data_IF_581397868780
#
_entry.id   IF_581397868780
#
_cell.length_a   1.000
_cell.length_b   1.000
_cell.length_c   1.000
_cell.angle_alpha   90.00
_cell.angle_beta   90.00
_cell.angle_gamma   90.00
#
_symmetry.space_group_name_H-M   'P 1'
#
loop_
_entity.id
_entity.type
_entity.pdbx_description
1 polymer ?
#
# COMPACT_ATOMS: atom_id res chain seq x y z
N UNK A 1 -24.78 7.19 -45.41
CA UNK A 1 -25.19 8.07 -44.69
C UNK A 1 -24.44 8.90 -44.11
N UNK A 2 -24.12 10.24 -44.90
CA UNK A 2 -22.92 11.24 -44.52
C UNK A 2 -23.16 11.84 -43.14
N UNK A 3 -22.76 10.97 -42.15
CA UNK A 3 -23.01 11.69 -40.74
C UNK A 3 -22.32 13.14 -40.40
N UNK A 4 -20.97 12.93 -40.91
CA UNK A 4 -20.26 13.64 -41.01
C UNK A 4 -20.97 15.21 -41.50
N UNK A 5 -21.80 15.31 -42.64
CA UNK A 5 -22.40 16.52 -43.26
C UNK A 5 -23.73 16.74 -42.23
N UNK A 6 -24.23 15.75 -41.50
CA UNK A 6 -25.32 16.47 -40.61
C UNK A 6 -24.94 17.45 -39.51
N UNK A 7 -23.75 16.54 -38.86
CA UNK A 7 -23.28 17.70 -37.58
C UNK A 7 -22.68 18.24 -38.40
N UNK A 8 -22.27 18.90 -39.40
CA UNK A 8 -21.50 20.00 -39.77
C UNK A 8 -22.85 21.11 -40.34
N UNK A 9 -23.83 20.72 -40.51
CA UNK A 9 -25.61 21.66 -40.73
C UNK A 9 -25.91 22.26 -39.76
N UNK A 10 -25.45 20.97 -38.51
CA UNK A 10 -26.32 21.31 -37.24
C UNK A 10 -25.65 22.36 -37.10
N UNK A 11 -24.27 22.11 -37.03
CA UNK A 11 -23.24 23.08 -36.47
C UNK A 11 -23.81 24.67 -36.94
N UNK A 12 -23.43 24.37 -38.67
CA UNK A 12 -24.27 25.91 -38.95
C UNK A 12 -25.35 26.08 -38.43
N UNK A 13 -26.48 25.39 -38.89
CA UNK A 13 -27.76 26.14 -37.92
C UNK A 13 -27.52 26.95 -36.75
N UNK A 14 -26.88 26.59 -35.74
CA UNK A 14 -26.41 27.11 -34.19
C UNK A 14 -25.29 28.64 -34.70
N UNK A 15 -24.46 28.29 -35.47
CA UNK A 15 -23.87 29.67 -35.76
C UNK A 15 -25.12 30.92 -36.10
N UNK A 16 -25.46 30.12 -36.96
CA UNK A 16 -26.90 31.01 -37.59
C UNK A 16 -27.81 31.83 -36.64
N UNK A 17 -28.06 31.19 -35.26
CA UNK A 17 -28.46 31.50 -34.37
C UNK A 17 -27.70 32.38 -33.64
N UNK A 18 -26.57 31.95 -33.26
CA UNK A 18 -25.75 33.36 -32.62
C UNK A 18 -25.27 34.58 -32.99
N UNK A 19 -25.43 34.53 -34.98
CA UNK A 19 -25.14 35.60 -35.27
C UNK A 19 -26.44 36.17 -35.48
N UNK A 20 -28.01 35.95 -35.89
CA UNK A 20 -28.78 36.43 -35.14
C UNK A 20 -29.35 36.85 -34.36
N UNK A 21 -28.69 36.44 -32.96
CA UNK A 21 -28.66 37.31 -31.38
C UNK A 21 -27.44 38.37 -31.49
N UNK A 22 -26.33 37.94 -32.32
CA UNK A 22 -25.04 39.52 -31.91
C UNK A 22 -25.32 40.33 -32.92
N UNK A 23 -26.61 40.58 -33.93
CA UNK A 23 -27.06 41.63 -34.76
C UNK A 23 -28.08 41.92 -34.23
N UNK A 24 -28.36 42.10 -33.32
CA UNK A 24 -29.27 43.06 -32.42
C UNK A 24 -29.17 43.89 -31.94
N UNK A 25 -29.34 44.75 -32.03
CA UNK A 25 -29.12 46.67 -31.31
C UNK A 25 -29.38 46.21 -30.12
N UNK A 26 -29.93 45.99 -29.32
CA UNK A 26 -30.62 45.95 -27.93
C UNK A 26 -30.77 44.45 -27.30
N UNK A 27 -30.08 44.02 -26.95
CA UNK A 27 -29.93 42.54 -26.35
C UNK A 27 -30.34 42.45 -25.49
N UNK A 28 -31.13 41.49 -25.08
CA UNK A 28 -31.99 41.66 -23.79
C UNK A 28 -31.09 40.37 -23.08
N UNK A 29 -31.44 40.93 -21.25
CA UNK A 29 -30.56 39.68 -20.54
C UNK A 29 -30.90 38.43 -21.07
N UNK A 30 -31.47 37.51 -21.62
CA UNK A 30 -32.07 36.26 -22.00
C UNK A 30 -30.94 35.86 -22.85
N UNK A 31 -30.57 37.09 -24.26
CA UNK A 31 -29.85 36.87 -25.10
C UNK A 31 -28.61 36.79 -25.11
N UNK A 32 -27.54 37.32 -23.62
CA UNK A 32 -26.48 37.38 -23.89
C UNK A 32 -26.34 35.79 -22.91
N UNK A 33 -27.01 35.05 -22.44
CA UNK A 33 -26.72 33.79 -21.55
C UNK A 33 -26.88 32.78 -22.80
N UNK A 34 -28.07 33.16 -24.00
CA UNK A 34 -28.52 31.98 -25.37
C UNK A 34 -27.57 32.00 -26.11
N UNK A 35 -26.42 33.04 -26.15
CA UNK A 35 -25.51 33.52 -27.01
C UNK A 35 -23.77 32.41 -26.13
N UNK A 36 -23.98 32.61 -24.98
CA UNK A 36 -23.01 31.81 -24.39
C UNK A 36 -22.91 30.08 -24.46
N UNK A 37 -24.53 30.03 -24.36
CA UNK A 37 -24.85 28.43 -24.39
C UNK A 37 -24.37 27.94 -25.68
N UNK A 38 -25.18 28.86 -26.62
CA UNK A 38 -24.42 28.67 -28.17
C UNK A 38 -23.04 28.64 -28.87
N UNK A 39 -22.31 29.34 -27.90
CA UNK A 39 -20.47 29.02 -28.03
C UNK A 39 -20.42 28.12 -27.51
N UNK A 40 -20.35 27.60 -26.32
CA UNK A 40 -19.98 26.21 -25.96
C UNK A 40 -20.42 24.66 -26.69
N UNK A 41 -21.60 25.35 -27.07
CA UNK A 41 -22.66 24.37 -28.15
C UNK A 41 -21.67 23.76 -29.24
N UNK A 42 -21.48 25.19 -29.83
CA UNK A 42 -20.42 25.15 -31.03
C UNK A 42 -19.32 24.72 -30.97
N UNK A 43 -18.30 25.00 -29.79
CA UNK A 43 -17.35 24.32 -29.86
C UNK A 43 -17.22 23.15 -29.45
N UNK A 44 -18.05 22.43 -28.74
CA UNK A 44 -18.58 20.54 -28.36
C UNK A 44 -18.71 19.75 -29.98
N UNK A 45 -19.67 20.88 -30.83
CA UNK A 45 -19.78 20.32 -31.89
C UNK A 45 -18.67 20.11 -33.05
N UNK A 46 -17.60 21.49 -33.02
CA UNK A 46 -16.64 21.54 -33.48
C UNK A 46 -15.23 20.28 -32.89
N UNK A 47 -15.28 20.26 -31.92
CA UNK A 47 -14.50 18.98 -31.69
C UNK A 47 -14.72 17.93 -31.67
N UNK A 48 -15.95 17.24 -31.58
CA UNK A 48 -16.76 16.11 -32.36
C UNK A 48 -16.25 16.05 -33.94
N UNK A 49 -16.58 17.34 -34.58
CA UNK A 49 -16.46 16.76 -35.96
C UNK A 49 -14.74 16.84 -36.19
N UNK A 50 -14.10 17.54 -35.46
CA UNK A 50 -12.58 16.81 -35.63
C UNK A 50 -11.99 15.34 -35.67
N UNK A 51 -12.81 15.19 -34.44
CA UNK A 51 -12.46 13.52 -33.77
C UNK A 51 -13.53 12.87 -35.08
N UNK A 52 -14.59 13.40 -35.69
CA UNK A 52 -14.76 11.95 -36.80
C UNK A 52 -14.04 12.28 -38.12
N UNK A 53 -13.79 13.29 -38.40
CA UNK A 53 -12.77 13.76 -39.40
C UNK A 53 -11.13 12.88 -39.55
N UNK A 54 -10.97 12.68 -38.03
CA UNK A 54 -9.58 12.84 -38.21
C UNK A 54 -9.95 10.61 -38.07
N UNK A 55 -11.07 10.21 -37.64
CA UNK A 55 -11.23 8.99 -37.96
C UNK A 55 -11.66 8.19 -39.27
N UNK A 56 -12.57 9.36 -39.97
CA UNK A 56 -12.27 9.12 -41.53
C UNK A 56 -11.49 9.24 -42.06
N UNK A 57 -10.36 10.02 -42.23
CA UNK A 57 -9.09 10.45 -42.39
C UNK A 57 -8.09 9.06 -42.16
N UNK A 58 -8.27 8.31 -40.84
CA UNK A 58 -6.98 7.51 -40.74
C UNK A 58 -7.76 6.14 -41.25
N UNK A 59 -9.24 5.96 -41.74
CA UNK A 59 -9.88 4.58 -42.34
C UNK A 59 -9.54 4.81 -43.34
N UNK A 60 -9.47 5.96 -44.49
CA UNK A 60 -9.14 6.46 -45.74
C UNK A 60 -7.77 5.77 -45.75
N UNK A 61 -6.63 5.95 -44.91
CA UNK A 61 -5.23 6.29 -45.17
C UNK A 61 -5.58 4.16 -45.13
N UNK A 62 -6.17 3.87 -44.45
CA UNK A 62 -5.71 2.41 -43.96
C UNK A 62 -6.19 1.52 -45.27
N UNK A 63 -7.49 1.99 -45.73
CA UNK A 63 -7.97 1.56 -47.15
C UNK A 63 -6.74 1.23 -48.54
N UNK A 64 -6.14 3.22 -48.14
CA UNK A 64 -5.05 3.08 -49.45
C UNK A 64 -4.03 2.34 -49.18
N UNK A 65 -3.11 2.20 -48.13
CA UNK A 65 -2.27 1.37 -47.78
C UNK A 65 -2.75 0.02 -47.98
N UNK A 66 -3.72 -0.71 -48.23
CA UNK A 66 -4.65 -2.01 -48.28
C UNK A 66 -4.27 -2.17 -49.76
N UNK A 67 -4.88 -1.19 -50.77
CA UNK A 67 -4.56 -0.54 -51.91
C UNK A 67 -3.36 -1.04 -52.66
N UNK A 68 -2.52 -0.15 -52.24
CA UNK A 68 -1.16 -0.14 -52.21
C UNK A 68 0.01 -1.09 -51.97
N UNK A 69 -0.60 -2.26 -51.12
CA UNK A 69 0.02 -3.61 -50.77
C UNK A 69 -0.34 -4.81 -51.88
N UNK A 70 -1.24 -4.71 -52.96
CA UNK A 70 -1.49 -5.33 -53.55
C UNK A 70 -1.71 -7.27 -53.56
N UNK A 71 -2.26 -7.22 -52.37
CA UNK A 71 -2.59 -8.48 -51.62
C UNK A 71 -4.35 -9.21 -51.99
N UNK A 72 -5.00 -9.06 -52.90
CA UNK A 72 -6.32 -9.29 -54.07
C UNK A 72 -5.45 -9.88 -54.77
N UNK A 73 -4.98 -11.20 -54.74
CA UNK A 73 -4.75 -12.31 -55.52
C UNK A 73 -5.77 -13.40 -54.65
N UNK A 74 -6.93 -14.29 -55.24
CA UNK A 74 -7.33 -15.25 -54.48
C UNK A 74 -6.73 -16.34 -54.58
N UNK A 75 -6.07 -16.30 -53.88
CA UNK A 75 -4.80 -17.50 -53.27
C UNK A 75 -5.49 -18.85 -53.96
N UNK A 76 -5.45 -19.43 -55.03
CA UNK A 76 -6.03 -20.70 -55.58
C UNK A 76 -5.33 -21.70 -54.22
N UNK A 77 -5.88 -22.31 -53.26
CA UNK A 77 -5.04 -23.67 -52.85
C UNK A 77 -4.84 -24.44 -53.64
N UNK A 78 -3.79 -24.98 -54.44
CA UNK A 78 -3.21 -25.56 -54.75
C UNK A 78 -2.97 -26.80 -53.59
N UNK A 79 -3.38 -27.85 -53.78
CA UNK A 79 -2.85 -28.65 -52.51
C UNK A 79 -1.06 -28.31 -52.23
N UNK A 80 -1.39 -27.69 -51.52
CA UNK A 80 0.20 -27.46 -50.58
C UNK A 80 0.54 -28.84 -49.80
N UNK A 81 1.33 -29.97 -50.50
CA UNK A 81 2.27 -30.87 -49.90
C UNK A 81 3.06 -29.62 -48.71
N UNK A 82 2.16 -30.05 -47.33
CA UNK A 82 3.23 -29.29 -45.91
C UNK A 82 3.82 -30.52 -46.08
N UNK A 83 5.30 -29.97 -46.34
CA UNK A 83 6.34 -30.53 -45.26
C UNK A 83 6.11 -29.92 -44.08
N UNK A 84 5.30 -30.01 -42.94
CA UNK A 84 5.47 -29.57 -41.52
C UNK A 84 6.50 -30.60 -40.91
N UNK A 85 7.62 -30.44 -40.10
CA UNK A 85 7.97 -31.07 -39.41
C UNK A 85 6.94 -31.91 -38.50
N UNK A 86 7.68 -33.27 -38.47
CA UNK A 86 6.20 -34.17 -37.70
C UNK A 86 6.51 -33.70 -36.55
N UNK A 87 5.08 -33.32 -35.42
CA UNK A 87 4.97 -32.93 -34.48
C UNK A 87 5.92 -33.70 -33.92
N UNK A 88 6.03 -33.05 -32.54
CA UNK A 88 6.89 -33.63 -31.24
C UNK A 88 6.65 -34.87 -30.89
N UNK A 89 5.30 -34.61 -30.55
CA UNK A 89 4.39 -35.58 -29.97
C UNK A 89 2.79 -35.73 -30.46
N UNK A 90 2.98 -37.05 -31.59
CA UNK A 90 1.69 -37.02 -32.28
C UNK A 90 1.49 -38.79 -32.00
N UNK A 91 0.44 -38.93 -33.12
CA UNK A 91 -0.40 -39.73 -32.54
C UNK A 91 0.45 -41.08 -32.90
N UNK A 92 1.53 -41.24 -34.09
CA UNK A 92 2.39 -42.36 -34.09
C UNK A 92 3.48 -42.69 -33.28
N UNK A 93 3.60 -41.67 -32.21
CA UNK A 93 4.90 -41.82 -31.44
C UNK A 93 4.39 -41.57 -29.81
N UNK A 94 3.40 -40.70 -29.76
CA UNK A 94 2.59 -40.70 -28.35
C UNK A 94 0.94 -40.76 -28.53
N UNK A 95 -0.02 -41.99 -29.03
CA UNK A 95 -1.29 -41.96 -29.08
C UNK A 95 -1.97 -42.03 -27.67
N UNK A 96 -1.35 -42.63 -26.32
CA UNK A 96 -1.93 -42.13 -25.24
C UNK A 96 -1.26 -40.94 -24.20
N UNK A 97 -0.98 -40.13 -24.46
CA UNK A 97 0.29 -38.84 -24.47
C UNK A 97 1.11 -39.02 -22.82
N UNK A 98 1.35 -40.93 -23.13
CA UNK A 98 2.53 -41.20 -21.52
C UNK A 98 3.80 -40.16 -22.18
N UNK A 99 4.19 -40.50 -23.27
CA UNK A 99 5.33 -39.67 -23.44
C UNK A 99 5.64 -38.38 -22.92
N UNK A 100 4.34 -37.37 -23.25
CA UNK A 100 4.19 -36.38 -22.82
C UNK A 100 4.64 -36.25 -21.45
N UNK A 101 3.77 -36.98 -20.99
CA UNK A 101 3.83 -37.20 -19.56
C UNK A 101 5.39 -37.46 -18.79
N UNK A 102 5.62 -38.45 -19.30
CA UNK A 102 7.24 -38.74 -19.20
C UNK A 102 8.31 -37.64 -19.14
N UNK A 103 7.86 -37.02 -20.25
CA UNK A 103 8.95 -36.08 -20.59
C UNK A 103 8.73 -34.46 -19.41
N UNK A 104 7.45 -34.68 -18.89
CA UNK A 104 7.05 -33.53 -18.07
C UNK A 104 7.78 -33.96 -16.38
N UNK A 105 7.74 -35.34 -16.38
CA UNK A 105 7.90 -35.64 -14.74
C UNK A 105 9.64 -36.09 -14.90
N UNK A 106 10.10 -36.40 -16.63
CA UNK A 106 11.92 -36.23 -16.20
C UNK A 106 11.98 -34.93 -16.31
N UNK A 107 11.57 -33.76 -16.79
CA UNK A 107 12.20 -32.28 -16.76
C UNK A 107 11.88 -31.42 -15.34
N UNK A 108 11.20 -32.11 -14.63
CA UNK A 108 10.86 -31.79 -13.28
C UNK A 108 11.42 -32.46 -12.09
N UNK A 109 11.29 -33.36 -12.58
CA UNK A 109 12.13 -34.65 -11.27
C UNK A 109 13.48 -35.27 -11.81
N UNK A 110 14.08 -35.40 -13.25
CA UNK A 110 15.43 -35.78 -12.99
C UNK A 110 16.20 -34.50 -13.90
N UNK A 111 15.55 -33.44 -14.03
CA UNK A 111 16.34 -32.17 -15.03
C UNK A 111 16.84 -32.59 -16.07
N UNK A 112 16.37 -33.65 -17.11
CA UNK A 112 16.61 -34.68 -17.94
C UNK A 112 16.43 -32.97 -19.20
N UNK A 113 17.53 -32.93 -20.08
CA UNK A 113 18.18 -31.71 -20.96
C UNK A 113 17.42 -32.42 -22.14
N UNK A 114 17.03 -33.52 -22.55
CA UNK A 114 16.33 -34.19 -23.38
C UNK A 114 15.34 -33.92 -23.29
N UNK A 115 14.23 -34.10 -22.54
CA UNK A 115 13.05 -33.80 -22.15
C UNK A 115 12.52 -32.57 -21.80
N UNK A 116 13.40 -31.31 -21.67
CA UNK A 116 13.46 -30.01 -21.71
C UNK A 116 13.07 -29.57 -22.73
N UNK A 117 14.19 -30.17 -23.69
CA UNK A 117 14.35 -29.29 -25.22
C UNK A 117 13.23 -30.17 -26.28
N UNK A 118 12.84 -31.11 -26.01
CA UNK A 118 11.48 -31.93 -26.79
C UNK A 118 9.85 -31.10 -26.20
N UNK A 119 9.53 -31.27 -24.66
CA UNK A 119 8.67 -29.86 -24.46
C UNK A 119 9.09 -28.80 -24.65
N UNK A 120 10.05 -27.78 -25.02
CA UNK A 120 10.47 -26.56 -25.25
C UNK A 120 9.64 -26.55 -26.81
N UNK A 121 10.33 -27.55 -27.82
CA UNK A 121 10.06 -27.63 -28.86
C UNK A 121 8.54 -27.58 -29.28
N UNK A 122 7.61 -28.43 -28.72
CA UNK A 122 6.17 -29.05 -28.72
C UNK A 122 5.60 -27.34 -28.08
N UNK A 123 6.15 -26.81 -27.37
CA UNK A 123 5.69 -24.89 -27.29
C UNK A 123 5.84 -24.26 -28.41
N UNK A 124 6.68 -24.51 -28.74
CA UNK A 124 7.00 -23.79 -30.04
C UNK A 124 5.90 -24.01 -31.16
N UNK A 125 6.05 -24.89 -31.48
CA UNK A 125 4.80 -25.61 -32.09
C UNK A 125 3.70 -25.10 -31.93
N UNK A 126 2.98 -25.12 -30.90
CA UNK A 126 1.73 -24.88 -30.30
C UNK A 126 1.69 -23.16 -30.62
N UNK A 127 2.40 -22.53 -30.53
CA UNK A 127 2.56 -20.88 -30.58
C UNK A 127 2.55 -21.06 -31.81
N UNK A 128 3.04 -21.75 -32.48
CA UNK A 128 2.89 -20.82 -34.02
C UNK A 128 1.79 -21.52 -34.61
N UNK A 129 1.09 -22.59 -34.18
CA UNK A 129 -0.66 -23.01 -34.84
C UNK A 129 -1.66 -22.52 -34.51
N UNK A 130 -1.18 -21.80 -32.66
CA UNK A 130 -2.12 -20.61 -32.44
C UNK A 130 -1.94 -19.48 -32.81
N UNK A 131 -0.47 -18.82 -33.37
CA UNK A 131 -0.44 -17.78 -34.28
C UNK A 131 -1.14 -17.73 -35.74
N UNK A 132 -1.02 -18.77 -36.22
CA UNK A 132 -1.86 -19.26 -38.04
C UNK A 132 -3.02 -19.09 -37.75
N UNK A 133 -3.38 -19.83 -36.40
CA UNK A 133 -5.00 -20.31 -36.40
C UNK A 133 -5.73 -18.33 -36.42
N UNK A 134 -5.14 -17.93 -35.70
CA UNK A 134 -5.68 -16.33 -35.13
C UNK A 134 -5.77 -15.73 -36.68
N UNK A 135 -4.58 -15.99 -37.18
CA UNK A 135 -4.73 -14.92 -38.13
C UNK A 135 -5.84 -14.58 -39.74
N UNK A 136 -6.21 -16.04 -39.64
CA UNK A 136 -7.39 -16.66 -40.88
C UNK A 136 -9.04 -16.51 -40.23
N UNK A 137 -9.31 -15.70 -39.50
CA UNK A 137 -10.52 -15.63 -38.62
C UNK A 137 -10.40 -14.35 -38.15
N UNK A 138 -12.07 -13.27 -38.78
CA UNK A 138 -12.21 -12.22 -38.29
C UNK A 138 -12.50 -12.42 -36.82
N UNK A 139 -11.71 -11.29 -36.20
CA UNK A 139 -11.80 -11.75 -34.29
C UNK A 139 -13.21 -11.69 -33.88
N UNK A 140 -13.29 -12.81 -33.59
CA UNK A 140 -14.69 -13.18 -32.51
C UNK A 140 -13.86 -12.45 -31.03
N UNK A 141 -14.54 -11.82 -30.50
CA UNK A 141 -13.57 -11.39 -29.44
C UNK A 141 -13.81 -12.29 -28.45
N UNK A 142 -12.53 -12.13 -27.24
CA UNK A 142 -12.49 -13.07 -26.33
C UNK A 142 -13.90 -13.46 -25.62
N UNK A 143 -14.88 -12.22 -24.97
CA UNK A 143 -15.82 -12.95 -24.39
C UNK A 143 -16.86 -13.65 -25.37
N UNK A 144 -17.10 -13.45 -26.27
CA UNK A 144 -17.99 -14.89 -27.01
C UNK A 144 -17.28 -16.07 -26.62
N UNK A 145 -16.44 -16.37 -26.65
CA UNK A 145 -15.88 -17.82 -26.11
C UNK A 145 -15.09 -17.75 -24.81
N UNK A 146 -16.44 -17.29 -23.58
CA UNK A 146 -14.95 -17.01 -22.13
C UNK A 146 -15.37 -18.43 -21.45
N UNK A 147 -15.21 -19.57 -22.49
CA UNK A 147 -15.48 -20.92 -21.83
C UNK A 147 -14.65 -21.62 -22.44
N UNK A 148 -13.75 -21.31 -23.56
CA UNK A 148 -12.74 -22.31 -24.68
C UNK A 148 -11.50 -21.08 -24.07
N UNK A 149 -11.44 -19.65 -23.46
CA UNK A 149 -10.16 -19.03 -23.10
C UNK A 149 -9.79 -19.67 -22.07
N UNK A 150 -8.07 -20.01 -23.13
CA UNK A 150 -7.04 -20.91 -22.10
C UNK A 150 -6.93 -20.29 -20.88
N UNK A 151 -7.05 -21.06 -20.36
CA UNK A 151 -6.39 -20.62 -18.39
C UNK A 151 -5.60 -19.67 -18.59
N UNK A 152 -5.67 -18.02 -18.23
CA UNK A 152 -4.19 -17.66 -17.99
C UNK A 152 -3.53 -18.38 -17.12
N UNK A 153 -2.05 -18.09 -17.55
CA UNK A 153 -0.57 -19.12 -17.02
C UNK A 153 -0.44 -18.30 -15.88
N UNK A 154 -0.90 -18.15 -14.44
CA UNK A 154 -0.20 -17.58 -13.56
C UNK A 154 1.03 -17.40 -14.03
N UNK A 155 1.56 -16.24 -14.24
CA UNK A 155 3.09 -16.14 -13.91
C UNK A 155 3.26 -16.43 -12.38
N UNK A 156 4.62 -16.79 -11.63
CA UNK A 156 5.18 -17.01 -11.04
C UNK A 156 4.63 -15.79 -10.12
N UNK A 157 4.26 -14.48 -10.10
CA UNK A 157 4.12 -13.13 -9.68
C UNK A 157 2.52 -13.16 -9.01
N UNK A 158 2.32 -13.23 -7.81
CA UNK A 158 1.23 -12.95 -7.01
C UNK A 158 1.38 -11.76 -6.79
N UNK A 159 0.91 -10.80 -7.01
CA UNK A 159 0.20 -9.31 -6.12
C UNK A 159 -0.59 -9.78 -5.29
N UNK A 160 -0.05 -9.65 -3.66
CA UNK A 160 -0.32 -9.68 -2.46
C UNK A 160 -1.11 -8.49 -1.81
N UNK A 161 -2.60 -8.72 -1.79
CA UNK A 161 -2.71 -7.40 -0.98
C UNK A 161 -1.98 -6.39 0.00
N UNK A 162 -1.76 -5.28 -0.53
CA UNK A 162 -0.67 -4.54 0.21
C UNK A 162 -1.17 -4.33 2.10
N UNK A 163 -0.48 -4.79 2.29
CA UNK A 163 -0.73 -4.24 4.21
C UNK A 163 0.37 -3.80 4.77
N UNK A 164 0.12 -3.12 6.01
CA UNK A 164 1.33 -2.10 6.68
C UNK A 164 2.37 -3.42 7.24
N UNK A 165 3.08 -3.14 7.07
CA UNK A 165 4.48 -3.47 8.38
C UNK A 165 3.89 -3.21 9.41
N UNK A 166 4.85 -3.79 10.15
CA UNK A 166 5.37 -3.64 12.00
C UNK A 166 6.63 -2.03 12.17
N UNK A 167 6.31 -1.01 11.33
CA UNK A 167 7.73 -0.37 11.42
C UNK A 167 7.72 0.68 13.13
N UNK A 168 6.16 0.87 14.31
CA UNK A 168 6.69 1.41 14.74
C UNK A 168 6.89 0.17 16.00
N UNK A 169 6.26 -1.04 16.03
CA UNK A 169 6.86 -2.33 16.89
C UNK A 169 8.25 -2.57 16.47
N UNK A 170 8.99 -2.51 15.46
CA UNK A 170 10.37 -2.51 15.44
C UNK A 170 11.28 -1.49 15.95
N UNK A 171 10.51 0.53 16.20
CA UNK A 171 11.05 1.14 16.46
C UNK A 171 11.15 1.38 18.71
N UNK A 172 10.90 0.41 18.93
CA UNK A 172 10.20 0.73 20.33
C UNK A 172 10.82 -0.51 20.51
N UNK A 173 11.42 -0.60 22.07
CA UNK A 173 12.14 -1.72 22.87
C UNK A 173 11.40 -3.03 23.21
N UNK A 174 11.93 -4.01 22.55
CA UNK A 174 11.49 -5.16 22.50
C UNK A 174 12.47 -5.73 23.79
N UNK A 175 11.42 -6.51 23.98
CA UNK A 175 11.78 -7.65 25.09
C UNK A 175 11.27 -9.27 25.19
N UNK A 176 12.25 -9.95 25.82
CA UNK A 176 11.35 -11.30 25.72
C UNK A 176 10.59 -11.72 26.49
N UNK A 177 9.51 -12.30 26.08
CA UNK A 177 8.26 -12.84 26.86
C UNK A 177 8.34 -13.69 28.02
N UNK A 178 8.10 -13.45 29.18
CA UNK A 178 8.34 -14.62 30.17
C UNK A 178 7.61 -16.08 29.81
N UNK A 179 8.45 -17.39 29.89
CA UNK A 179 8.02 -18.48 29.74
C UNK A 179 6.80 -18.77 29.75
N UNK A 180 5.98 -17.84 31.08
CA UNK A 180 4.44 -18.27 31.80
C UNK A 180 3.84 -17.06 31.96
N UNK A 181 2.85 -17.33 32.30
CA UNK A 181 1.58 -16.13 32.63
C UNK A 181 1.24 -15.46 32.08
N UNK A 182 0.30 -14.51 31.91
CA UNK A 182 -0.34 -14.00 31.21
C UNK A 182 -0.24 -12.17 31.31
N UNK A 183 0.37 -11.98 32.35
CA UNK A 183 0.51 -10.30 32.57
C UNK A 183 2.20 -10.49 33.50
N UNK A 184 2.57 -9.38 32.68
CA UNK A 184 3.82 -8.94 32.81
C UNK A 184 3.85 -7.48 33.99
N UNK A 185 4.94 -7.57 34.90
CA UNK A 185 4.99 -6.56 35.83
C UNK A 185 6.29 -5.99 35.91
N UNK A 186 5.69 -4.64 35.91
CA UNK A 186 6.79 -3.54 36.28
C UNK A 186 6.52 -3.00 37.32
N UNK A 187 7.65 -2.74 38.30
CA UNK A 187 7.59 -2.08 39.76
C UNK A 187 8.04 -0.60 38.76
N UNK A 188 7.29 0.38 39.68
CA UNK A 188 7.74 1.62 39.06
C UNK A 188 7.58 2.43 40.41
N UNK A 189 8.64 3.24 40.35
CA UNK A 189 9.05 3.72 41.77
C UNK A 189 8.25 5.72 41.63
N UNK A 190 6.89 5.69 42.52
CA UNK A 190 6.21 6.70 42.58
C UNK A 190 6.57 7.95 43.43
N UNK A 191 7.27 7.80 44.11
CA UNK A 191 7.71 8.48 45.09
C UNK A 191 9.25 8.24 45.34
N UNK A 192 10.14 8.92 44.75
CA UNK A 192 11.62 9.14 44.86
C UNK A 192 12.44 9.66 45.99
N UNK A 193 13.21 8.89 46.85
CA UNK A 193 14.14 9.63 47.55
C UNK A 193 14.71 11.56 47.49
N UNK A 194 14.53 11.89 48.92
CA UNK A 194 14.71 13.79 48.52
C UNK A 194 16.20 13.79 48.75
N UNK A 195 17.43 14.70 48.81
CA UNK A 195 18.62 15.00 48.88
C UNK A 195 18.27 16.77 49.37
N UNK A 196 18.45 17.14 50.39
CA UNK A 196 18.33 18.70 50.06
C UNK A 196 19.63 19.33 51.00
N UNK A 197 19.83 20.69 50.83
CA UNK A 197 21.53 21.74 51.89
C UNK A 197 20.45 21.43 53.47
N UNK A 198 21.35 20.94 53.76
CA UNK A 198 21.31 20.18 55.66
C UNK A 198 21.98 21.78 55.86
N UNK A 199 20.77 22.56 57.33
CA UNK A 199 21.84 23.54 57.74
C UNK A 199 22.32 22.54 59.05
N UNK A 200 23.38 23.29 59.74
CA UNK A 200 24.38 22.81 60.71
C UNK A 200 23.45 22.54 62.13
N UNK A 201 23.40 21.58 62.25
CA UNK A 201 22.84 20.98 63.71
C UNK A 201 20.92 20.80 63.89
N UNK A 202 20.78 20.57 63.03
CA UNK A 202 19.50 19.75 62.65
C UNK A 202 19.55 18.46 61.76
N UNK A 203 18.28 18.07 62.33
CA UNK A 203 18.52 16.54 61.72
C UNK A 203 18.34 16.30 59.58
N UNK A 204 18.90 15.60 59.38
CA UNK A 204 18.61 15.05 58.16
C UNK A 204 16.88 14.59 58.18
N UNK A 205 16.22 15.33 56.65
CA UNK A 205 14.93 14.64 56.67
C UNK A 205 14.94 13.42 55.71
N UNK A 206 13.96 12.86 56.00
CA UNK A 206 14.19 11.43 55.60
C UNK A 206 12.66 11.24 54.42
N UNK A 207 12.98 11.19 53.67
CA UNK A 207 11.91 10.75 52.44
C UNK A 207 11.79 9.23 52.17
N UNK A 208 10.79 8.30 52.11
CA UNK A 208 10.60 7.36 51.94
C UNK A 208 10.49 6.78 50.61
N UNK A 209 11.05 6.10 50.10
CA UNK A 209 10.69 5.44 48.08
C UNK A 209 9.51 4.63 48.42
N UNK A 210 9.09 5.04 47.68
CA UNK A 210 7.26 4.40 47.36
C UNK A 210 7.29 4.15 46.07
N UNK A 211 6.73 2.85 45.49
CA UNK A 211 6.62 2.05 44.46
C UNK A 211 4.98 1.83 44.47
N UNK A 212 4.72 1.43 42.72
CA UNK A 212 3.34 0.79 42.42
C UNK A 212 3.80 0.02 41.07
N UNK A 213 2.92 -0.98 41.33
CA UNK A 213 2.86 -2.31 40.33
C UNK A 213 2.00 -1.97 39.08
N UNK A 214 2.99 -1.57 38.17
CA UNK A 214 2.28 -1.49 36.76
C UNK A 214 2.43 -3.35 36.05
N UNK A 215 0.84 -3.19 35.85
CA UNK A 215 0.47 -4.95 35.27
C UNK A 215 0.15 -4.95 33.75
N UNK A 216 1.07 -5.12 32.97
CA UNK A 216 0.55 -5.20 31.50
C UNK A 216 -0.17 -6.44 31.35
N UNK A 217 -0.79 -6.57 30.66
CA UNK A 217 -1.26 -8.11 30.20
C UNK A 217 -1.09 -8.75 28.97
N UNK A 218 -0.97 -9.68 29.09
CA UNK A 218 -0.09 -10.68 27.37
C UNK A 218 -1.67 -10.64 26.63
N UNK A 219 -1.61 -10.55 25.51
CA UNK A 219 -2.50 -10.54 24.36
C UNK A 219 -2.05 -11.55 23.71
N UNK A 220 -3.10 -12.45 22.68
CA UNK A 220 -3.32 -13.06 21.95
C UNK A 220 -3.95 -12.51 20.87
N UNK A 221 -2.68 -12.70 19.69
CA UNK A 221 -3.55 -12.11 18.25
C UNK A 221 -3.35 -13.22 17.36
N UNK A 222 -4.39 -13.40 16.74
CA UNK A 222 -4.85 -14.71 15.63
C UNK A 222 -5.31 -14.21 14.72
N UNK A 223 -5.02 -14.98 13.55
CA UNK A 223 -5.46 -15.00 12.55
C UNK A 223 -5.88 -16.22 11.65
N UNK A 224 -7.07 -16.94 11.15
CA UNK A 224 -7.39 -18.17 10.52
C UNK A 224 -7.88 -17.94 9.19
N UNK A 225 -7.53 -18.87 8.04
CA UNK A 225 -8.26 -19.29 7.28
C UNK A 225 -8.18 -20.86 6.72
N UNK A 226 -9.39 -20.72 5.76
CA UNK A 226 -9.46 -22.17 5.67
C UNK A 226 -9.94 -22.29 4.46
N UNK A 227 -8.97 -22.95 3.61
CA UNK A 227 -8.59 -23.55 2.18
C UNK A 227 -9.08 -25.14 2.04
N UNK A 228 -10.08 -24.59 0.84
CA UNK A 228 -10.29 -26.18 0.40
C UNK A 228 -9.14 -27.24 -0.22
N UNK A 229 -9.49 -28.47 -0.01
CA UNK A 229 -8.35 -29.60 -0.11
C UNK A 229 -8.33 -29.24 -2.15
N UNK A 230 -9.44 -28.92 -2.68
CA UNK A 230 -9.30 -28.67 -4.56
C UNK A 230 -8.56 -27.52 -4.32
N UNK A 231 -8.07 -26.47 -3.86
CA UNK A 231 -7.37 -25.40 -4.44
C UNK A 231 -6.13 -25.48 -4.55
N UNK A 232 -6.01 -26.31 -3.18
CA UNK A 232 -4.35 -27.42 -2.24
C UNK A 232 -3.77 -27.74 -3.95
N UNK A 233 -4.93 -28.71 -4.03
CA UNK A 233 -4.70 -29.69 -4.92
C UNK A 233 -4.53 -29.05 -6.73
N UNK A 234 -5.17 -28.61 -7.02
CA UNK A 234 -5.28 -27.74 -7.88
C UNK A 234 -4.56 -26.42 -8.95
N UNK A 235 -4.50 -25.50 -7.84
CA UNK A 235 -4.37 -24.20 -7.47
C UNK A 235 -2.49 -24.03 -7.34
N UNK A 236 -1.88 -23.19 -7.68
CA UNK A 236 -0.29 -23.34 -7.30
C UNK A 236 -0.29 -22.39 -6.64
N UNK A 237 0.87 -22.12 -5.27
CA UNK A 237 0.95 -21.66 -4.65
C UNK A 237 0.06 -21.35 -2.95
N UNK A 238 -1.33 -21.98 -3.72
CA UNK A 238 -2.05 -21.05 -2.89
C UNK A 238 -2.04 -20.94 -1.05
N UNK A 239 -1.24 -22.55 -0.32
CA UNK A 239 -0.65 -22.32 0.45
C UNK A 239 0.02 -21.13 1.24
N UNK A 240 1.18 -20.94 0.32
CA UNK A 240 2.31 -20.23 0.54
C UNK A 240 1.41 -19.18 0.38
N UNK A 241 0.81 -18.51 -0.34
CA UNK A 241 0.57 -16.93 -0.30
C UNK A 241 -0.84 -16.61 0.09
N UNK A 242 -1.52 -18.04 1.05
CA UNK A 242 -2.42 -17.12 2.45
C UNK A 242 -1.61 -17.74 3.53
N UNK A 243 -0.72 -18.05 3.70
CA UNK A 243 0.49 -18.05 5.29
C UNK A 243 1.00 -16.96 5.17
N UNK A 244 1.43 -16.20 3.75
CA UNK A 244 2.41 -14.82 3.66
C UNK A 244 1.25 -13.92 4.22
N UNK A 245 -0.08 -13.82 3.67
CA UNK A 245 -0.98 -12.92 3.56
C UNK A 245 -1.15 -13.05 5.37
N UNK A 246 -1.50 -14.37 5.64
CA UNK A 246 -1.66 -14.28 7.70
C UNK A 246 -0.44 -13.87 8.21
N UNK A 247 0.42 -14.17 7.83
CA UNK A 247 1.82 -13.55 8.72
C UNK A 247 2.01 -11.87 8.33
N UNK A 248 1.47 -11.47 7.58
CA UNK A 248 1.53 -10.09 7.07
C UNK A 248 0.57 -9.35 7.80
N UNK A 249 -0.81 -9.79 7.77
CA UNK A 249 -1.88 -10.20 8.75
C UNK A 249 -1.53 -9.57 10.15
N UNK A 250 -1.02 -10.62 10.81
CA UNK A 250 -0.36 -10.33 12.10
C UNK A 250 0.12 -9.50 12.49
N UNK A 251 1.40 -9.29 11.56
CA UNK A 251 2.56 -8.05 11.84
C UNK A 251 1.95 -6.84 12.02
N UNK A 252 0.70 -6.12 10.91
CA UNK A 252 -0.01 -5.40 11.05
C UNK A 252 -0.76 -4.87 11.93
N UNK A 253 -1.10 -6.26 12.17
CA UNK A 253 -2.25 -6.24 13.65
C UNK A 253 -1.60 -5.71 15.15
N UNK A 254 -0.44 -6.35 15.20
CA UNK A 254 0.36 -5.98 16.36
C UNK A 254 0.81 -5.10 16.27
N UNK A 255 1.12 -4.23 15.46
CA UNK A 255 1.15 -3.18 15.16
C UNK A 255 0.52 -1.67 15.21
N UNK A 256 -0.70 -2.26 14.68
CA UNK A 256 -1.97 -1.40 15.21
C UNK A 256 -2.38 -1.36 16.43
N UNK A 257 -2.23 -2.39 17.40
CA UNK A 257 -2.60 -2.79 18.59
C UNK A 257 -1.73 -1.80 19.55
N UNK A 258 -0.51 -1.91 18.81
CA UNK A 258 0.40 -0.79 19.98
C UNK A 258 0.25 0.40 19.89
N UNK A 259 -0.20 0.79 18.28
CA UNK A 259 -0.76 2.32 18.59
C UNK A 259 -1.93 2.98 19.24
N UNK A 260 -2.86 1.94 18.90
CA UNK A 260 -4.37 2.46 18.75
C UNK A 260 -4.76 1.74 20.02
N UNK A 261 -4.79 0.65 20.81
CA UNK A 261 -5.77 -0.13 21.69
C UNK A 261 -6.06 0.48 22.72
N UNK A 262 -7.26 1.01 23.73
CA UNK A 262 -8.20 1.31 24.03
C UNK A 262 -7.19 1.38 25.45
N UNK A 263 -6.93 0.38 25.89
CA UNK A 263 -6.17 0.44 27.28
C UNK A 263 -4.78 0.79 27.24
N UNK A 264 -3.95 0.08 26.70
CA UNK A 264 -2.53 0.73 26.45
C UNK A 264 -1.69 0.99 25.77
N UNK A 265 -2.70 1.11 24.17
CA UNK A 265 -2.17 1.83 22.87
C UNK A 265 -1.39 3.24 22.68
N UNK A 266 -0.99 3.52 22.58
CA UNK A 266 0.11 4.60 22.27
C UNK A 266 -0.37 5.78 22.29
N UNK A 267 -1.87 5.86 21.31
CA UNK A 267 -3.45 6.36 21.39
C UNK A 267 -4.05 7.33 22.74
N UNK A 268 -3.89 6.47 23.72
CA UNK A 268 -5.02 6.19 25.17
C UNK A 268 -3.87 6.81 26.41
N UNK A 269 -2.56 6.38 26.12
CA UNK A 269 -1.72 6.69 27.19
C UNK A 269 -0.50 7.85 26.59
N UNK A 270 -0.45 8.26 25.82
CA UNK A 270 0.25 10.01 25.97
C UNK A 270 -0.34 10.78 25.63
N UNK A 271 0.32 11.73 26.30
CA UNK A 271 -0.47 13.34 26.99
C UNK A 271 -0.55 14.26 25.69
N UNK A 272 -2.16 14.53 25.49
CA UNK A 272 -2.02 14.93 24.14
C UNK A 272 -1.59 16.81 24.42
N UNK A 273 -1.64 17.09 23.17
CA UNK A 273 -1.43 18.40 22.60
C UNK A 273 -2.04 18.84 21.27
N UNK A 274 -3.03 19.41 21.67
CA UNK A 274 -4.04 19.63 20.90
C UNK A 274 -3.68 21.26 20.16
N UNK A 275 -3.34 20.88 18.61
CA UNK A 275 -3.31 21.76 17.42
C UNK A 275 -4.45 22.25 17.25
N UNK A 276 -5.51 23.30 16.88
CA UNK A 276 -6.70 24.12 16.68
C UNK A 276 -6.22 24.71 15.41
N UNK A 277 -6.36 24.60 14.11
CA UNK A 277 -6.09 25.21 13.45
C UNK A 277 -7.79 24.94 12.11
N UNK A 278 -8.38 26.27 11.69
CA UNK A 278 -9.76 25.94 11.58
C UNK A 278 -9.78 26.09 9.92
N UNK A 279 -8.56 27.18 9.62
CA UNK A 279 -7.81 28.02 8.18
C UNK A 279 -7.65 26.91 7.25
N UNK A 280 -6.47 27.27 7.29
CA UNK A 280 -5.23 25.92 6.09
C UNK A 280 -4.18 25.80 6.58
N UNK A 281 -4.37 24.53 7.58
CA UNK A 281 -3.07 24.14 8.58
C UNK A 281 -2.04 23.91 7.22
N UNK A 282 -1.06 24.84 8.03
CA UNK A 282 0.51 24.59 7.12
C UNK A 282 1.67 23.73 7.57
N UNK A 283 2.68 23.08 6.90
CA UNK A 283 3.21 22.11 7.75
C UNK A 283 4.21 23.13 8.52
N UNK A 284 4.49 24.55 8.70
CA UNK A 284 5.26 25.08 9.13
C UNK A 284 4.87 25.60 10.49
N UNK A 285 3.72 25.50 10.90
CA UNK A 285 2.63 25.24 11.94
C UNK A 285 2.92 24.00 12.89
N UNK A 286 2.96 23.08 12.42
CA UNK A 286 2.84 21.74 12.98
C UNK A 286 4.32 21.61 13.13
N UNK A 287 5.65 22.49 13.03
CA UNK A 287 7.10 22.45 13.33
C UNK A 287 7.12 22.95 14.63
N UNK A 288 6.77 23.83 15.37
CA UNK A 288 6.83 24.19 17.05
C UNK A 288 5.88 23.38 17.65
N UNK A 289 5.11 22.25 17.21
CA UNK A 289 3.75 21.90 17.96
C UNK A 289 4.93 20.15 18.15
N UNK A 290 5.62 19.70 17.11
CA UNK A 290 6.89 18.72 17.32
C UNK A 290 7.65 19.53 18.41
N UNK A 291 8.14 20.75 18.11
CA UNK A 291 9.42 20.97 19.48
C UNK A 291 8.62 20.81 20.46
N UNK A 292 7.19 20.90 20.77
CA UNK A 292 6.91 21.14 21.86
C UNK A 292 6.57 20.27 22.80
N UNK A 293 6.04 18.76 21.69
CA UNK A 293 6.03 17.91 22.04
C UNK A 293 7.29 16.97 22.58
N UNK A 294 8.76 16.89 21.94
CA UNK A 294 9.84 17.09 22.56
C UNK A 294 10.37 17.84 23.68
N UNK A 295 10.39 19.04 23.60
CA UNK A 295 10.10 19.55 25.25
C UNK A 295 9.08 19.40 26.51
N UNK A 296 8.48 18.51 26.10
CA UNK A 296 7.49 18.15 27.21
C UNK A 296 7.61 16.37 27.58
N UNK A 297 8.50 15.57 26.78
CA UNK A 297 9.05 14.83 26.65
C UNK A 297 10.44 14.19 27.64
N UNK A 298 11.26 15.66 27.24
CA UNK A 298 12.58 15.72 28.00
C UNK A 298 12.18 16.51 29.29
N UNK A 299 10.94 16.99 29.50
CA UNK A 299 10.91 17.19 30.97
C UNK A 299 10.30 16.57 32.01
N UNK A 300 9.23 15.86 31.30
CA UNK A 300 9.31 14.36 31.85
C UNK A 300 10.00 13.70 32.47
N UNK A 301 10.82 13.56 31.34
CA UNK A 301 12.30 12.76 31.79
C UNK A 301 13.65 12.82 32.61
N UNK A 302 13.58 14.12 32.60
CA UNK A 302 14.38 15.22 33.24
C UNK A 302 15.53 14.75 32.18
N UNK A 303 15.59 15.22 31.06
CA UNK A 303 16.35 14.72 30.04
C UNK A 303 17.36 13.34 30.27
N UNK A 304 16.87 12.26 30.53
CA UNK A 304 17.11 11.08 30.31
C UNK A 304 17.48 10.20 29.61
N UNK A 305 16.04 10.78 28.36
CA UNK A 305 15.98 10.72 26.82
C UNK A 305 16.79 11.14 25.63
N UNK A 306 17.77 12.18 26.35
CA UNK A 306 18.21 13.11 24.91
C UNK A 306 18.56 11.79 24.20
N UNK A 307 18.32 12.33 22.91
CA UNK A 307 18.59 11.25 21.87
C UNK A 307 17.65 10.49 21.50
N UNK A 308 16.83 9.77 22.52
CA UNK A 308 16.23 8.76 21.93
C UNK A 308 14.84 9.02 21.56
N UNK A 309 14.20 10.27 21.58
CA UNK A 309 13.37 10.94 20.86
C UNK A 309 12.49 10.56 19.61
N UNK A 310 11.64 9.90 18.90
CA UNK A 310 11.29 9.89 17.63
C UNK A 310 9.64 10.64 17.57
N UNK A 311 9.67 10.64 16.27
CA UNK A 311 8.43 11.23 15.62
C UNK A 311 7.94 10.01 15.18
N UNK A 312 6.67 10.21 15.34
CA UNK A 312 5.86 8.57 14.49
C UNK A 312 4.77 9.46 13.90
N UNK A 313 4.48 9.16 12.56
CA UNK A 313 3.15 9.90 11.96
C UNK A 313 2.89 8.98 10.83
N UNK A 314 1.56 9.01 10.13
CA UNK A 314 1.05 8.52 8.66
C UNK A 314 2.23 9.01 7.54
N UNK A 315 2.04 8.03 6.26
CA UNK A 315 2.95 8.68 5.46
C UNK A 315 2.15 9.11 4.80
N UNK A 316 1.18 10.09 4.51
CA UNK A 316 0.55 11.00 4.25
C UNK A 316 1.10 11.82 4.59
N UNK A 317 1.61 12.82 6.11
CA UNK A 317 1.74 13.66 7.13
C UNK A 317 3.24 14.26 6.48
N UNK A 318 3.68 12.91 6.42
CA UNK A 318 5.29 12.61 6.25
C UNK A 318 5.44 13.52 4.69
N UNK A 319 4.54 12.90 3.62
CA UNK A 319 4.58 13.43 2.69
C UNK A 319 4.43 15.09 2.36
N UNK A 320 3.23 15.25 3.16
CA UNK A 320 2.83 16.63 2.94
C UNK A 320 3.88 17.72 3.41
N UNK A 321 5.09 17.19 4.79
CA UNK A 321 6.00 18.06 5.73
C UNK A 321 7.22 18.11 4.19
N UNK A 322 7.29 17.10 3.59
CA UNK A 322 8.25 17.09 2.42
C UNK A 322 7.88 18.00 1.42
N UNK A 323 6.81 18.20 0.93
CA UNK A 323 6.31 19.12 0.12
C UNK A 323 6.14 20.66 0.52
N UNK A 324 5.95 20.50 1.69
CA UNK A 324 5.89 22.02 2.37
C UNK A 324 7.33 23.03 2.04
N UNK A 325 6.87 24.08 1.28
CA UNK A 325 8.29 25.04 0.98
C UNK A 325 7.70 26.15 1.82
N UNK A 326 9.32 26.83 2.42
CA UNK A 326 8.91 28.00 3.36
C UNK A 326 9.47 28.74 2.63
N UNK A 327 9.30 30.19 2.52
CA UNK A 327 9.21 31.14 1.50
C UNK A 327 10.28 30.72 0.22
N UNK A 328 9.55 29.54 -0.30
CA UNK A 328 10.16 29.51 -2.05
C UNK A 328 11.30 28.16 -1.71
N UNK A 329 11.65 28.33 -0.23
CA UNK A 329 12.40 26.94 -0.39
C UNK A 329 11.86 25.72 0.57
N UNK A 330 12.26 23.99 -0.36
CA UNK A 330 11.65 22.86 1.18
C UNK A 330 11.71 23.49 2.81
N UNK A 331 10.88 23.04 3.42
CA UNK A 331 10.46 23.51 4.87
C UNK A 331 12.20 22.52 5.31
N UNK A 332 12.28 21.22 5.08
CA UNK A 332 13.03 19.98 5.19
C UNK A 332 14.13 20.00 4.11
N UNK A 333 14.42 21.34 3.63
CA UNK A 333 15.73 21.51 2.80
C UNK A 333 16.83 21.84 4.04
N UNK A 334 17.88 20.98 4.16
CA UNK A 334 18.94 21.06 4.74
C UNK A 334 19.75 22.26 4.76
N UNK A 335 20.00 23.27 6.07
CA UNK A 335 20.79 23.68 6.08
C UNK A 335 22.25 23.41 6.08
N UNK A 336 23.12 23.14 4.92
CA UNK A 336 24.17 23.15 4.89
C UNK A 336 25.24 21.87 5.04
N UNK A 337 24.16 20.92 4.55
CA UNK A 337 25.09 19.49 4.43
C UNK A 337 24.97 19.05 3.06
N UNK A 338 26.17 19.26 2.72
CA UNK A 338 26.21 17.87 1.25
C UNK A 338 26.25 16.53 1.18
N UNK A 339 25.84 16.01 2.56
CA UNK A 339 25.87 14.57 2.75
C UNK A 339 24.73 14.42 2.79
N UNK A 340 23.68 14.94 2.38
CA UNK A 340 22.42 15.06 2.58
C UNK A 340 21.47 14.61 4.33
N UNK A 341 20.36 14.79 4.34
CA UNK A 341 19.27 14.36 5.02
C UNK A 341 19.62 13.30 6.14
N UNK A 342 20.75 12.36 5.81
CA UNK A 342 21.20 10.85 5.66
C UNK A 342 22.33 11.00 6.37
N UNK A 343 23.63 12.36 6.80
CA UNK A 343 24.50 11.32 7.55
C UNK A 343 24.85 10.61 8.76
N UNK A 344 23.28 10.72 9.58
CA UNK A 344 22.90 9.45 10.26
C UNK A 344 21.94 8.48 9.76
N UNK A 345 21.44 8.37 8.85
CA UNK A 345 20.47 7.91 8.38
C UNK A 345 20.65 6.39 8.36
N UNK A 346 22.02 5.93 8.51
CA UNK A 346 22.44 4.85 7.77
C UNK A 346 22.20 3.64 9.98
N UNK A 347 22.36 5.04 10.46
CA UNK A 347 22.48 4.70 12.04
C UNK A 347 21.10 4.28 12.61
N UNK A 348 20.54 5.50 12.14
CA UNK A 348 19.07 5.23 12.69
C UNK A 348 18.17 4.16 12.04
N UNK A 349 18.54 3.96 10.60
CA UNK A 349 18.03 2.80 10.34
C UNK A 349 18.10 1.50 11.24
N UNK A 350 19.79 1.35 11.24
CA UNK A 350 19.89 0.60 12.02
C UNK A 350 19.17 0.17 13.47
N UNK A 351 18.79 1.19 13.89
CA UNK A 351 18.51 1.25 15.52
C UNK A 351 16.71 1.26 15.45
N UNK A 352 15.94 1.52 14.47
CA UNK A 352 14.37 2.28 14.12
C UNK A 352 13.81 1.35 12.97
N UNK A 353 14.22 0.09 12.62
CA UNK A 353 14.02 -0.08 11.10
C UNK A 353 13.38 0.24 10.08
N UNK A 354 12.69 -0.55 9.39
CA UNK A 354 12.42 0.15 8.18
C UNK A 354 11.53 1.23 8.19
N UNK A 355 10.83 1.51 9.12
CA UNK A 355 10.01 2.44 9.44
C UNK A 355 10.90 3.95 9.12
N UNK A 356 11.84 3.86 9.58
CA UNK A 356 12.67 4.94 9.73
C UNK A 356 12.76 5.93 7.97
N UNK A 357 12.36 7.28 8.23
CA UNK A 357 12.19 7.80 6.57
C UNK A 357 13.41 9.29 6.69
N UNK A 358 13.60 9.66 8.05
CA UNK A 358 14.00 10.52 7.82
C UNK A 358 14.73 11.54 9.26
N UNK A 359 14.60 12.82 9.24
CA UNK A 359 14.82 13.70 10.14
C UNK A 359 14.05 14.73 9.93
N UNK A 360 13.21 15.32 11.20
CA UNK A 360 12.57 16.71 11.41
C UNK A 360 13.78 17.52 12.88
N UNK A 361 14.28 18.32 12.55
CA UNK A 361 15.02 19.35 13.52
C UNK A 361 16.10 18.06 13.95
N UNK A 362 16.35 17.02 13.73
CA UNK A 362 17.46 15.99 14.29
C UNK A 362 16.85 15.11 14.86
N UNK A 363 14.85 14.90 15.24
CA UNK A 363 14.30 13.64 15.31
C UNK A 363 14.18 12.82 14.77
N UNK A 364 14.44 11.37 14.83
CA UNK A 364 14.11 10.50 13.47
C UNK A 364 12.82 10.54 13.64
N UNK A 365 12.64 10.09 12.12
CA UNK A 365 11.00 10.19 11.95
C UNK A 365 10.81 8.76 11.48
N UNK A 366 9.78 8.11 12.35
CA UNK A 366 9.58 6.46 11.72
C UNK A 366 7.79 6.79 11.38
N UNK A 367 7.41 6.47 9.80
CA UNK A 367 6.29 6.34 9.28
C UNK A 367 5.83 5.32 9.35
N UNK A 368 4.57 5.50 9.42
CA UNK A 368 3.39 4.26 9.95
C UNK A 368 2.12 4.02 9.45
N UNK A 369 1.83 3.11 8.65
CA UNK A 369 0.07 3.45 8.05
C UNK A 369 -0.53 2.75 8.82
N UNK A 370 -0.08 2.26 10.14
CA UNK A 370 -0.93 2.05 10.94
C UNK A 370 -1.76 3.01 12.20
N UNK A 371 -1.40 4.33 12.03
CA UNK A 371 -1.46 5.66 12.25
C UNK A 371 -2.81 5.89 11.91
N UNK A 372 -3.88 6.22 12.68
CA UNK A 372 -5.23 6.76 12.27
C UNK A 372 -5.29 7.81 11.37
N UNK A 373 -6.22 7.84 10.72
CA UNK A 373 -6.38 8.98 9.43
C UNK A 373 -7.98 9.44 9.71
N UNK A 374 -8.89 8.73 10.43
CA UNK A 374 -10.23 9.19 10.50
C UNK A 374 -10.79 9.46 12.22
N UNK A 375 -10.16 10.51 12.13
CA UNK A 375 -10.35 11.07 14.15
C UNK A 375 -10.84 12.48 13.12
N UNK A 376 -11.38 13.30 14.49
CA UNK A 376 -12.57 14.25 14.31
C UNK A 376 -13.60 14.06 14.01
N UNK A 377 -14.34 15.24 14.07
CA UNK A 377 -15.98 15.47 14.09
C UNK A 377 -16.26 14.57 12.17
N UNK A 378 -15.25 14.80 11.48
CA UNK A 378 -14.97 14.83 10.06
C UNK A 378 -14.59 13.82 9.76
N UNK A 379 -14.44 13.19 10.47
CA UNK A 379 -13.46 11.66 10.22
C UNK A 379 -12.26 11.56 9.34
N UNK A 380 -11.21 12.67 9.13
CA UNK A 380 -10.25 13.27 8.10
C UNK A 380 -8.92 13.87 8.65
N UNK A 381 -9.34 13.85 9.90
CA UNK A 381 -7.79 13.74 10.92
C UNK A 381 -7.18 12.58 11.07
N UNK A 382 -5.33 13.02 11.02
CA UNK A 382 -5.02 12.21 11.61
C UNK A 382 -3.91 12.60 12.95
N UNK A 383 -2.96 11.99 13.76
CA UNK A 383 -2.26 12.38 14.64
C UNK A 383 -0.71 12.28 14.55
N UNK A 384 0.03 12.43 15.27
CA UNK A 384 1.88 12.47 15.30
C UNK A 384 1.90 12.32 16.44
N UNK A 385 2.87 11.47 16.53
CA UNK A 385 3.63 11.01 18.31
C UNK A 385 5.18 11.55 18.56
N UNK A 386 5.23 12.34 19.57
CA UNK A 386 6.82 12.43 19.87
C UNK A 386 6.82 11.76 21.22
N UNK A 387 7.95 10.74 21.19
CA UNK A 387 7.82 9.81 22.46
C UNK A 387 9.44 9.40 22.26
N UNK A 388 10.13 8.85 23.39
CA UNK A 388 10.94 8.33 23.95
C UNK A 388 10.99 6.94 23.45
N UNK A 389 11.51 6.40 22.41
CA UNK A 389 11.17 4.86 21.51
C UNK A 389 11.81 4.21 22.93
N UNK A 390 12.85 4.42 24.03
CA UNK A 390 12.96 3.45 24.92
C UNK A 390 12.14 3.04 25.98
N UNK A 391 11.23 3.92 26.19
CA UNK A 391 9.99 4.39 27.01
C UNK A 391 9.00 3.31 27.07
N UNK A 392 8.60 3.02 25.19
CA UNK A 392 8.05 1.93 24.72
C UNK A 392 8.12 0.47 25.49
N UNK A 393 7.77 -0.13 25.69
CA UNK A 393 8.20 -1.67 25.84
C UNK A 393 7.36 -2.38 25.15
N UNK A 394 8.07 -3.80 24.52
CA UNK A 394 6.61 -4.50 23.69
C UNK A 394 7.53 -5.96 24.37
N UNK A 395 6.90 -7.11 25.05
CA UNK A 395 7.64 -8.61 24.70
C UNK A 395 6.90 -9.35 23.90
N UNK A 396 7.50 -9.77 22.97
CA UNK A 396 7.12 -11.41 22.30
C UNK A 396 8.54 -11.57 22.34
N UNK A 397 8.00 -13.27 22.10
CA UNK A 397 8.66 -14.75 22.12
C UNK A 397 9.82 -14.30 20.93
N UNK A 398 11.21 -14.30 21.58
CA UNK A 398 12.31 -14.05 20.42
C UNK A 398 12.42 -15.54 19.81
N UNK A 399 12.39 -16.70 20.18
CA UNK A 399 12.01 -17.85 19.81
C UNK A 399 11.16 -18.48 18.62
N UNK A 400 9.86 -18.23 19.10
CA UNK A 400 8.66 -18.24 18.56
C UNK A 400 7.98 -16.78 18.28
N UNK A 401 8.44 -16.16 17.85
CA UNK A 401 7.70 -15.11 17.80
C UNK A 401 6.06 -15.36 17.40
N UNK A 402 5.72 -16.09 16.44
CA UNK A 402 4.59 -16.55 15.57
C UNK A 402 4.34 -18.16 15.85
N UNK A 403 3.50 -18.42 16.10
CA UNK A 403 2.95 -20.34 15.88
C UNK A 403 1.94 -20.50 14.58
N UNK A 404 2.23 -20.96 14.03
CA UNK A 404 1.65 -21.54 12.99
C UNK A 404 1.04 -22.82 12.94
N UNK A 405 -0.12 -23.23 13.13
CA UNK A 405 -0.86 -24.40 12.90
C UNK A 405 -2.13 -25.11 12.04
N UNK A 406 -1.95 -26.18 11.12
CA UNK A 406 -2.40 -26.54 10.61
C UNK A 406 -3.28 -27.89 11.08
N UNK A 407 -4.99 -27.48 10.89
CA UNK A 407 -5.82 -28.90 11.18
C UNK A 407 -6.60 -29.18 9.91
N UNK A 408 -7.13 -30.11 10.15
CA UNK A 408 -8.25 -30.72 9.35
C UNK A 408 -9.33 -31.03 9.86
N UNK A 409 -9.11 -30.95 11.15
CA UNK A 409 -10.39 -31.94 11.69
C UNK A 409 -11.80 -30.86 11.83
N UNK A 410 -12.18 -30.01 12.04
CA UNK A 410 -12.63 -29.29 12.11
C UNK A 410 -13.68 -29.19 10.80
N UNK A 411 -12.90 -28.95 9.62
CA UNK A 411 -13.38 -28.82 8.14
C UNK A 411 -13.40 -29.94 7.36
N UNK A 412 -13.37 -31.21 8.14
CA UNK A 412 -12.86 -32.77 6.71
C UNK A 412 -14.26 -33.03 6.15
N UNK A 413 -15.65 -32.74 6.48
CA UNK A 413 -16.63 -32.97 5.71
C UNK A 413 -16.32 -31.90 4.99
N UNK A 414 -16.00 -30.70 4.76
CA UNK A 414 -15.76 -29.48 3.57
C UNK A 414 -14.90 -29.90 3.03
N UNK A 415 -13.68 -30.91 3.41
CA UNK A 415 -12.42 -30.78 2.52
C UNK A 415 -11.83 -29.69 2.91
N UNK A 416 -11.28 -28.96 3.87
CA UNK A 416 -11.05 -28.00 4.54
C UNK A 416 -9.57 -28.32 5.16
N UNK A 417 -9.21 -27.28 4.89
CA UNK A 417 -7.29 -27.39 5.17
C UNK A 417 -7.60 -25.87 6.43
N UNK A 418 -7.43 -26.20 8.06
CA UNK A 418 -7.61 -24.60 8.29
C UNK A 418 -6.80 -24.38 8.38
N UNK A 419 -5.88 -22.98 8.73
CA UNK A 419 -4.66 -22.45 8.95
C UNK A 419 -4.95 -21.28 9.48
N UNK A 420 -3.63 -21.55 11.03
CA UNK A 420 -3.67 -20.49 12.36
C UNK A 420 -2.65 -19.86 12.43
N UNK A 421 -2.93 -18.61 12.47
CA UNK A 421 -1.53 -18.08 12.62
C UNK A 421 -1.86 -17.32 13.99
N UNK A 422 -0.77 -17.32 14.96
CA UNK A 422 -1.25 -16.63 16.53
C UNK A 422 0.52 -16.71 17.02
N UNK A 423 0.51 -15.81 18.08
CA UNK A 423 1.08 -14.92 18.21
C UNK A 423 0.87 -14.25 19.91
N UNK A 424 1.96 -14.24 20.75
CA UNK A 424 1.32 -13.23 22.11
C UNK A 424 2.09 -12.23 22.14
N UNK A 425 1.85 -11.39 23.04
CA UNK A 425 2.39 -9.63 22.90
C UNK A 425 2.09 -9.29 24.31
N UNK A 426 2.87 -8.50 24.97
CA UNK A 426 2.23 -7.61 25.35
C UNK A 426 3.09 -6.24 25.20
N UNK A 427 2.52 -5.53 25.82
CA UNK A 427 3.19 -3.51 25.51
C UNK A 427 2.81 -2.41 26.40
N UNK A 428 3.71 -1.64 26.87
CA UNK A 428 3.26 -0.82 27.16
C UNK A 428 4.01 0.57 27.27
N UNK A 429 3.07 1.46 27.50
CA UNK A 429 3.86 3.18 27.03
C UNK A 429 3.56 3.79 28.22
N UNK A 430 3.33 3.02 29.59
CA UNK A 430 2.30 3.78 30.64
C UNK A 430 3.80 3.81 31.55
N UNK A 431 5.51 3.58 31.25
CA UNK A 431 6.18 3.34 32.68
C UNK A 431 6.57 4.41 33.26
N UNK A 432 6.48 5.82 32.26
CA UNK A 432 7.06 6.69 32.96
C UNK A 432 5.83 8.06 32.06
N UNK A 433 4.98 8.74 32.76
CA UNK A 433 4.00 9.89 32.36
C UNK A 433 4.62 10.82 32.16
N UNK A 434 4.13 11.04 31.07
CA UNK A 434 4.67 12.12 29.86
C UNK A 434 5.87 11.87 28.76
N UNK A 435 5.90 10.47 28.92
CA UNK A 435 7.44 10.37 28.09
C UNK A 435 7.32 9.96 26.78
N UNK A 436 5.40 9.85 26.41
CA UNK A 436 5.35 9.98 25.18
C UNK A 436 4.00 11.08 24.68
N UNK A 437 4.20 11.80 24.05
CA UNK A 437 2.93 13.21 23.76
C UNK A 437 2.24 12.55 22.28
N UNK A 438 1.17 13.09 22.34
CA UNK A 438 0.23 13.08 21.08
C UNK A 438 -0.83 14.46 20.36
N UNK A 439 -0.09 14.67 19.04
CA UNK A 439 -0.15 15.74 18.71
C UNK A 439 -1.75 15.56 17.78
N UNK A 440 -3.22 16.03 18.03
CA UNK A 440 -4.10 15.88 17.67
C UNK A 440 -4.95 17.13 17.37
N UNK A 441 -6.23 17.49 16.84
CA UNK A 441 -6.74 18.46 16.59
C UNK A 441 -7.04 18.82 14.89
N UNK A 442 -7.72 20.04 14.77
CA UNK A 442 -8.35 20.30 13.46
C UNK A 442 -6.72 20.90 12.85
N UNK A 443 -5.90 21.41 12.84
CA UNK A 443 -4.73 21.51 12.55
C UNK A 443 -4.37 19.99 11.39
N UNK A 444 -4.44 18.77 12.20
CA UNK A 444 -3.86 17.48 11.63
C UNK A 444 -5.14 16.79 10.22
N UNK A 445 -6.03 17.84 9.72
CA UNK A 445 -6.54 17.31 8.38
C UNK A 445 -6.01 16.95 7.43
N UNK A 446 -6.59 16.06 6.62
CA UNK A 446 -6.37 15.30 5.42
C UNK A 446 -5.35 16.80 5.08
N UNK A 447 -3.99 16.34 4.83
CA UNK A 447 -3.10 17.25 3.98
C UNK A 447 -3.52 17.54 2.40
N UNK A 448 -3.53 18.97 2.07
CA UNK A 448 -3.61 19.67 0.31
C UNK A 448 -2.13 19.69 0.15
N UNK A 449 -2.08 19.42 -1.04
CA UNK A 449 -0.65 19.71 -1.72
C UNK A 449 -0.46 20.72 -3.08
#
# INVERSE_FOLDING_TARGET
MDILGKMREARAAKKAELDAILAKETPEEGDVARADALLDEIKSDDARIAAYAETVERQAAAMANKEETGIDEPVVRGSAVVTREERTYHDGNDRSGALFLQDVLRAQFSNDIEAQQRLGRHMSEERVERGEYLEGRAATGTANFAGLVVPQYLTDMVAPYAKAARPFADAVRSHDMPAAGMTVNISRITTATSAAVQTQGTDVSETNIDDTLLTVSVQTIAGSQTVTRQAIERGTSVLDTVLEDLVTSYHSQLDYELLNQATNGLATVATGITWTDNTDPTAVELWPKIWQGNAAVEVALKNQSAGDVIVVMHPRRWAWINAALSSSSPLLAQVGSPAGVNAGGADFGARYGSGFRGTIGGLPVVVDANVVTNLGAATNQDEVYVLAANESHMWEDSNAPLFIRTDTGPSVKSLGVDLVVYGYSAFTHARYSGASQRITGSGLVTPAF
#
